data_IF_370987865568
#
_entry.id   IF_370987865568
#
_cell.length_a   1.000
_cell.length_b   1.000
_cell.length_c   1.000
_cell.angle_alpha   90.00
_cell.angle_beta   90.00
_cell.angle_gamma   90.00
#
_symmetry.space_group_name_H-M   'P 1'
#
loop_
_entity.id
_entity.type
_entity.pdbx_description
1 polymer ?
#
# COMPACT_ATOMS: atom_id res chain seq x y z
N UNK A 1 14.72 16.69 11.64
CA UNK A 1 14.76 15.86 10.34
C UNK A 1 13.51 15.51 9.58
N UNK A 2 13.56 15.46 8.52
CA UNK A 2 11.62 15.69 8.23
C UNK A 2 11.34 14.28 8.38
N UNK A 3 10.74 13.92 8.74
CA UNK A 3 9.73 12.68 8.54
C UNK A 3 9.06 12.22 7.76
N UNK A 4 10.28 11.97 6.53
CA UNK A 4 9.88 10.88 5.67
C UNK A 4 9.08 9.36 5.96
N UNK A 5 7.99 9.15 5.80
CA UNK A 5 7.15 7.95 5.94
C UNK A 5 7.96 7.07 4.98
N UNK A 6 8.63 6.28 5.55
CA UNK A 6 9.93 5.20 5.31
C UNK A 6 8.78 3.99 5.26
N UNK A 7 8.37 3.81 3.85
CA UNK A 7 7.82 2.62 3.66
C UNK A 7 8.55 1.22 3.62
N UNK A 8 8.30 0.26 4.44
CA UNK A 8 8.99 -0.74 4.69
C UNK A 8 8.37 -2.19 4.11
N UNK A 9 9.26 -3.23 3.92
CA UNK A 9 8.16 -4.59 3.84
C UNK A 9 7.41 -4.92 4.61
N UNK A 10 6.24 -5.55 4.32
CA UNK A 10 4.91 -5.94 5.40
C UNK A 10 4.58 -4.72 5.63
N UNK A 11 4.33 -3.31 5.55
CA UNK A 11 3.71 -2.13 5.48
C UNK A 11 2.37 -2.60 3.96
N UNK A 12 1.07 -1.98 4.92
CA UNK A 12 0.57 -1.93 4.52
C UNK A 12 -0.20 -0.98 3.61
N UNK A 13 -0.14 -1.10 2.49
CA UNK A 13 -0.42 0.13 1.43
C UNK A 13 -1.40 0.80 0.94
N UNK A 14 -2.00 1.71 0.42
CA UNK A 14 -2.98 1.79 -0.18
C UNK A 14 -2.65 2.88 -1.97
N UNK A 15 -3.22 2.80 -2.83
CA UNK A 15 -2.94 3.90 -4.14
C UNK A 15 -3.36 5.28 -2.95
N UNK A 16 -2.07 6.11 -3.09
CA UNK A 16 -2.36 7.82 -2.85
C UNK A 16 -3.45 8.38 -3.85
N UNK A 17 -3.80 8.02 -4.63
CA UNK A 17 -4.76 8.65 -5.31
C UNK A 17 -6.51 9.21 -5.32
N UNK A 18 -6.74 10.08 -5.70
CA UNK A 18 -8.21 10.68 -5.01
C UNK A 18 -9.35 10.05 -6.37
N UNK A 19 -8.65 9.29 -7.62
CA UNK A 19 -9.55 8.80 -8.45
C UNK A 19 -9.66 7.30 -8.25
N UNK A 20 -9.45 6.18 -7.07
CA UNK A 20 -9.84 5.40 -6.84
C UNK A 20 -10.26 5.41 -5.42
N UNK A 21 -11.50 4.69 -4.92
CA UNK A 21 -11.83 4.62 -3.32
C UNK A 21 -10.81 3.93 -2.57
N UNK A 22 -9.70 4.66 -1.69
CA UNK A 22 -8.46 3.57 -1.03
C UNK A 22 -8.73 2.78 0.06
N UNK A 23 -10.36 2.63 0.09
CA UNK A 23 -11.02 1.50 0.41
C UNK A 23 -11.23 -0.09 0.24
N UNK A 24 -11.00 -0.01 -1.52
CA UNK A 24 -11.17 -1.50 -1.79
C UNK A 24 -9.97 -2.32 -2.25
N UNK A 25 -8.77 -1.66 -2.05
CA UNK A 25 -7.84 -2.57 -2.34
C UNK A 25 -6.18 -2.23 -1.66
N UNK A 26 -6.10 -2.95 -0.74
CA UNK A 26 -5.17 -2.81 0.26
C UNK A 26 -3.67 -3.72 0.15
N UNK A 27 -2.87 -3.08 -0.27
CA UNK A 27 -1.65 -4.06 -1.08
C UNK A 27 -0.26 -3.69 0.20
N UNK A 28 0.54 -5.37 0.06
CA UNK A 28 1.17 -5.34 1.11
C UNK A 28 2.41 -5.23 0.33
N UNK A 29 3.70 -4.39 1.07
CA UNK A 29 4.88 -4.42 0.12
C UNK A 29 5.35 -5.49 0.44
N UNK A 30 6.30 -5.93 -0.42
CA UNK A 30 6.79 -7.35 -0.73
C UNK A 30 8.47 -7.12 -0.78
N UNK A 31 8.80 -5.51 -1.52
CA UNK A 31 10.10 -4.80 -1.35
C UNK A 31 9.71 -3.73 -1.55
N UNK A 32 11.21 -3.28 -1.16
CA UNK A 32 11.25 -1.76 -0.94
C UNK A 32 12.54 -1.02 -1.89
N UNK A 33 12.75 -0.43 -2.54
CA UNK A 33 13.75 0.07 -3.49
C UNK A 33 13.62 2.14 -3.72
N UNK A 34 14.73 2.49 -3.72
CA UNK A 34 15.53 3.97 -4.01
C UNK A 34 14.24 4.60 -4.34
N UNK A 35 13.54 4.25 -5.16
CA UNK A 35 12.65 5.01 -5.71
C UNK A 35 10.81 4.20 -6.40
N UNK A 36 10.86 2.78 -6.14
CA UNK A 36 10.32 2.11 -6.24
C UNK A 36 10.09 1.04 -4.64
N UNK A 37 8.24 0.71 -5.14
CA UNK A 37 7.97 -0.64 -4.69
C UNK A 37 7.77 -2.02 -5.03
N UNK A 38 7.62 -2.60 -4.78
CA UNK A 38 6.95 -4.31 -4.93
C UNK A 38 5.80 -4.30 -3.84
N UNK A 39 4.36 -3.97 -4.75
CA UNK A 39 2.84 -4.41 -3.70
C UNK A 39 2.63 -5.49 -4.07
N UNK A 40 2.55 -6.39 -3.18
CA UNK A 40 1.50 -7.83 -3.64
C UNK A 40 -0.22 -7.00 -2.97
N UNK A 41 -1.14 -6.41 -4.45
CA UNK A 41 -2.14 -6.11 -4.19
C UNK A 41 -3.20 -7.23 -3.87
N UNK A 42 -4.59 -7.27 -3.14
CA UNK A 42 -5.34 -8.09 -3.03
C UNK A 42 -5.79 -8.29 -4.18
N UNK A 43 -6.37 -10.04 -4.28
CA UNK A 43 -6.72 -10.75 -5.29
C UNK A 43 -5.44 -10.69 -6.65
N UNK A 44 -4.44 -9.88 -6.35
CA UNK A 44 -3.28 -10.14 -7.31
C UNK A 44 -2.42 -11.68 -6.98
N UNK A 45 -1.96 -12.31 -7.75
CA UNK A 45 -1.23 -13.47 -7.68
C UNK A 45 0.09 -13.23 -7.32
N UNK A 46 0.21 -11.88 -8.26
CA UNK A 46 2.27 -11.69 -8.44
C UNK A 46 2.24 -9.96 -7.73
N UNK A 47 3.05 -9.74 -7.17
CA UNK A 47 3.72 -8.52 -6.82
C UNK A 47 3.80 -7.39 -8.23
N UNK A 48 3.80 -6.20 -8.25
CA UNK A 48 3.83 -5.04 -9.00
C UNK A 48 4.64 -3.88 -8.45
N UNK A 49 5.72 -3.82 -9.07
CA UNK A 49 6.13 -2.54 -9.14
C UNK A 49 5.41 -1.02 -9.08
N UNK A 50 5.46 -0.50 -8.34
CA UNK A 50 4.83 0.97 -8.01
C UNK A 50 6.04 1.88 -7.76
N UNK A 51 5.46 2.87 -8.28
CA UNK A 51 5.89 4.34 -7.51
C UNK A 51 5.94 4.57 -6.65
N UNK A 52 7.11 5.36 -5.85
CA UNK A 52 6.66 5.39 -3.99
C UNK A 52 6.03 6.62 -4.36
N UNK A 53 5.91 7.91 -4.91
CA UNK A 53 4.46 8.70 -4.41
C UNK A 53 3.36 8.57 -5.06
N UNK A 54 3.02 6.74 -5.71
CA UNK A 54 1.66 6.70 -5.78
C UNK A 54 1.21 5.84 -4.97
N UNK A 55 1.63 5.72 -3.84
CA UNK A 55 1.31 4.74 -2.80
C UNK A 55 1.68 5.09 -1.37
N UNK A 56 0.74 5.19 -0.65
CA UNK A 56 1.01 5.46 0.91
C UNK A 56 1.05 4.24 1.84
N UNK A 57 0.98 4.26 3.00
CA UNK A 57 0.87 3.81 4.12
C UNK A 57 -0.87 3.45 4.45
N UNK A 58 -0.96 2.60 4.52
CA UNK A 58 -3.01 2.35 4.75
C UNK A 58 -3.13 3.16 6.12
N UNK A 59 -4.01 3.48 5.92
CA UNK A 59 -4.46 4.05 7.88
C UNK A 59 -5.14 2.77 8.57
N UNK A 60 -5.57 2.48 9.93
CA UNK A 60 -5.72 1.45 10.55
C UNK A 60 -7.50 1.66 10.13
N UNK A 61 -8.27 2.42 10.17
CA UNK A 61 -9.33 2.36 9.42
C UNK A 61 -9.59 1.41 8.29
N UNK A 62 -9.00 2.00 7.30
CA UNK A 62 -9.01 1.25 5.67
C UNK A 62 -8.53 -0.35 6.03
N UNK A 63 -7.58 -0.36 6.93
CA UNK A 63 -6.96 -2.12 7.38
C UNK A 63 -8.30 -2.81 7.41
N UNK A 64 -8.45 -2.05 9.18
CA UNK A 64 -10.39 -2.54 9.43
C UNK A 64 -10.82 -2.93 8.79
N UNK A 65 -11.62 -1.77 7.64
CA UNK A 65 -12.52 -2.28 6.55
C UNK A 65 -12.01 -3.66 5.67
N UNK A 66 -11.21 -3.52 5.29
CA UNK A 66 -10.59 -5.10 4.63
C UNK A 66 -10.52 -6.24 5.24
N UNK A 67 -10.25 -6.30 7.08
CA UNK A 67 -10.10 -7.24 7.32
C UNK A 67 -11.28 -7.40 7.92
N UNK A 68 -12.50 -7.07 7.98
CA UNK A 68 -13.91 -7.49 8.37
C UNK A 68 -14.40 -7.67 7.37
N UNK A 69 -13.99 -9.31 7.32
CA UNK A 69 -14.83 -10.53 6.45
C UNK A 69 -15.70 -10.97 7.44
N UNK A 70 -17.13 -10.58 7.08
CA UNK A 70 -18.54 -11.23 7.78
C UNK A 70 -18.52 -12.48 7.61
#
# INVERSE_FOLDING_TARGET
>A
MPNKKRLSVGDPVVYQNDLYPAYHNIGVVTEVSTNTLQVLWDKEQQPRIERLDRVRKAKANEVQAQCRIL
#
